data_IF_079206140042
#
_entry.id   IF_079206140042
#
_cell.length_a   1.000
_cell.length_b   1.000
_cell.length_c   1.000
_cell.angle_alpha   90.00
_cell.angle_beta   90.00
_cell.angle_gamma   90.00
#
_symmetry.space_group_name_H-M   'P 1'
#
loop_
_entity.id
_entity.type
_entity.pdbx_description
1 polymer ?
#
# COMPACT_ATOMS: atom_id res chain seq x y z
N UNK A 1 -17.71 -12.99 1.93
CA UNK A 1 -17.07 -13.99 1.02
C UNK A 1 -15.41 -13.14 0.63
N UNK A 2 -14.83 -14.12 0.56
CA UNK A 2 -13.23 -13.71 1.27
C UNK A 2 -13.12 -13.56 -0.73
N UNK A 3 -12.57 -12.74 -0.77
CA UNK A 3 -11.96 -12.03 -2.74
C UNK A 3 -10.63 -11.99 -2.51
N UNK A 4 -9.90 -13.19 -1.71
CA UNK A 4 -8.61 -13.16 -1.52
C UNK A 4 -8.31 -14.92 -2.26
N UNK A 5 -9.06 -15.94 -2.16
CA UNK A 5 -9.22 -17.26 -3.16
C UNK A 5 -8.63 -17.40 -3.79
N UNK A 6 -8.28 -16.15 -5.32
CA UNK A 6 -7.57 -16.65 -6.53
C UNK A 6 -6.54 -15.98 -6.14
N UNK A 7 -6.01 -14.56 -5.37
CA UNK A 7 -5.12 -14.22 -5.37
C UNK A 7 -3.59 -15.34 -4.70
N UNK A 8 -4.40 -16.02 -3.29
CA UNK A 8 -3.67 -16.96 -3.07
C UNK A 8 -3.22 -18.07 -3.72
N UNK A 9 -3.50 -18.34 -4.90
CA UNK A 9 -3.02 -19.21 -5.92
C UNK A 9 -1.18 -18.96 -7.05
N UNK A 10 -1.50 -17.57 -6.35
CA UNK A 10 0.07 -17.00 -7.33
C UNK A 10 0.99 -17.50 -6.62
N UNK A 11 2.07 -17.35 -7.07
CA UNK A 11 3.20 -18.55 -7.33
C UNK A 11 4.12 -17.42 -5.77
N UNK A 12 3.37 -16.06 -5.36
CA UNK A 12 4.25 -15.65 -4.51
C UNK A 12 3.23 -15.42 -2.99
N UNK A 13 2.53 -16.43 -3.46
CA UNK A 13 1.76 -16.97 -1.71
C UNK A 13 2.41 -18.48 -1.30
N UNK A 14 2.78 -19.13 -2.58
CA UNK A 14 3.27 -20.46 -2.18
C UNK A 14 4.03 -20.46 -0.36
N UNK A 15 3.62 -21.51 -0.02
CA UNK A 15 4.07 -21.47 1.42
C UNK A 15 5.46 -22.31 1.74
N UNK A 16 5.78 -22.62 0.51
CA UNK A 16 7.56 -22.77 0.21
C UNK A 16 7.73 -21.26 0.43
N UNK A 17 7.72 -20.42 -0.05
CA UNK A 17 8.71 -19.05 0.15
C UNK A 17 8.30 -18.59 1.83
N UNK A 18 7.35 -19.18 2.47
CA UNK A 18 7.67 -18.48 3.73
C UNK A 18 8.82 -19.15 4.82
N UNK A 19 9.11 -19.64 4.75
CA UNK A 19 10.74 -20.36 5.30
C UNK A 19 11.70 -19.74 4.95
N UNK A 20 11.73 -18.11 5.64
CA UNK A 20 12.92 -17.66 5.15
C UNK A 20 13.45 -17.09 6.98
N UNK A 21 14.64 -16.74 6.88
CA UNK A 21 14.87 -15.95 8.29
C UNK A 21 14.38 -14.81 8.04
N UNK A 22 14.06 -14.18 9.13
CA UNK A 22 12.68 -13.08 9.94
C UNK A 22 14.04 -11.65 9.30
N UNK A 23 13.13 -11.23 8.46
CA UNK A 23 14.20 -9.41 8.25
C UNK A 23 15.54 -9.68 7.75
N UNK A 24 15.51 -10.98 7.13
CA UNK A 24 16.70 -11.04 5.91
C UNK A 24 15.83 -10.00 4.67
N UNK A 25 17.02 -9.73 3.66
CA UNK A 25 16.48 -8.89 2.36
C UNK A 25 15.53 -10.05 1.58
N UNK A 26 15.68 -11.29 1.33
CA UNK A 26 14.62 -12.42 0.78
C UNK A 26 13.01 -12.05 1.66
N UNK A 27 13.07 -12.12 2.99
CA UNK A 27 11.45 -12.08 3.00
C UNK A 27 11.49 -10.72 3.43
N UNK A 28 12.25 -9.94 3.18
CA UNK A 28 11.62 -8.35 3.13
C UNK A 28 11.25 -8.30 1.68
N UNK A 29 11.84 -8.60 0.51
CA UNK A 29 11.29 -8.64 -0.95
C UNK A 29 9.85 -9.17 -0.78
N UNK A 30 10.18 -9.85 -0.80
CA UNK A 30 8.65 -11.33 -0.67
C UNK A 30 7.44 -10.52 -0.04
N UNK A 31 7.53 -9.88 1.08
CA UNK A 31 6.48 -8.95 1.45
C UNK A 31 6.08 -7.43 0.56
N UNK A 32 7.43 -7.21 -0.32
CA UNK A 32 6.70 -6.13 -1.10
C UNK A 32 5.93 -6.68 -2.24
N UNK A 33 6.71 -8.12 -2.77
CA UNK A 33 5.73 -8.59 -3.95
C UNK A 33 4.43 -9.12 -3.52
N UNK A 34 4.56 -9.39 -2.45
CA UNK A 34 2.69 -10.14 -1.59
C UNK A 34 1.66 -8.84 -1.65
N UNK A 35 2.34 -7.56 -1.29
CA UNK A 35 1.54 -5.92 -0.64
C UNK A 35 1.41 -5.04 -3.00
N UNK A 36 2.28 -6.08 -3.62
CA UNK A 36 2.05 -5.58 -5.16
C UNK A 36 1.37 -6.25 -5.80
N UNK A 37 0.86 -8.00 -5.78
CA UNK A 37 0.07 -8.51 -5.91
C UNK A 37 -1.12 -8.60 -5.04
N UNK A 38 -1.20 -7.82 -4.15
CA UNK A 38 -2.64 -7.54 -3.36
C UNK A 38 -2.82 -5.86 -3.85
N UNK A 39 -2.27 -5.42 -4.02
CA UNK A 39 -3.22 -4.16 -4.86
C UNK A 39 -3.07 -4.48 -6.29
N UNK A 40 -2.35 -4.73 -6.92
CA UNK A 40 -3.01 -5.35 -8.36
C UNK A 40 -4.00 -6.01 -8.51
N UNK A 41 -4.22 -6.72 -7.28
CA UNK A 41 -5.58 -7.52 -7.68
C UNK A 41 -7.05 -7.27 -7.25
N UNK A 42 -6.65 -6.42 -6.22
CA UNK A 42 -7.44 -4.97 -5.99
C UNK A 42 -8.07 -4.30 -6.89
N UNK A 43 -6.76 -3.71 -7.73
CA UNK A 43 -7.40 -2.85 -8.54
C UNK A 43 -8.35 -1.72 -8.59
N UNK A 44 -7.43 -0.81 -7.33
CA UNK A 44 -8.45 0.44 -6.79
C UNK A 44 -8.09 1.50 -7.78
N UNK A 45 -9.18 1.87 -8.08
CA UNK A 45 -9.16 2.98 -9.18
C UNK A 45 -9.16 4.61 -8.04
N UNK A 46 -8.92 5.62 -8.68
CA UNK A 46 -8.29 6.85 -7.43
C UNK A 46 -9.41 7.18 -7.34
N UNK A 47 -10.75 7.27 -7.94
CA UNK A 47 -12.00 7.35 -7.77
C UNK A 47 -12.33 6.31 -6.63
N UNK A 48 -12.11 5.03 -6.21
CA UNK A 48 -12.15 4.09 -5.43
C UNK A 48 -11.72 4.32 -4.07
N UNK A 49 -10.18 5.05 -3.85
CA UNK A 49 -9.76 5.42 -2.97
C UNK A 49 -9.81 7.08 -2.82
N UNK A 50 -10.29 8.04 -3.24
CA UNK A 50 -11.28 9.40 -2.92
C UNK A 50 -12.55 8.95 -2.25
N UNK A 51 -12.88 8.35 -2.52
CA UNK A 51 -14.82 8.32 -2.10
C UNK A 51 -14.64 7.16 -1.42
N UNK A 52 -13.85 6.09 -1.43
CA UNK A 52 -14.07 4.95 -0.10
C UNK A 52 -14.98 4.32 -0.37
N UNK A 53 -14.59 3.38 -1.33
CA UNK A 53 -15.92 3.10 -2.29
C UNK A 53 -16.10 1.54 -1.67
N UNK A 54 -16.93 0.84 -1.67
CA UNK A 54 -17.46 -0.63 -1.05
C UNK A 54 -16.20 -1.06 -1.75
N UNK A 55 -14.81 -1.02 -3.00
CA UNK A 55 -14.34 -1.85 -3.17
C UNK A 55 -12.95 -1.43 -2.41
N UNK A 56 -12.74 -0.08 -1.98
CA UNK A 56 -11.26 0.07 -1.26
C UNK A 56 -12.15 -0.54 0.33
N UNK A 57 -13.11 -0.56 0.48
CA UNK A 57 -13.56 -1.03 1.97
C UNK A 57 -13.64 -2.82 2.16
N UNK A 58 -13.73 -3.11 0.87
CA UNK A 58 -13.57 -4.91 0.40
C UNK A 58 -11.76 -5.37 0.53
N UNK A 59 -10.64 -4.83 0.05
CA UNK A 59 -9.68 -4.97 0.26
C UNK A 59 -9.28 -4.89 1.56
N UNK A 60 -9.63 -3.62 2.77
CA UNK A 60 -8.88 -3.18 3.80
C UNK A 60 -9.81 -4.36 4.70
N UNK A 61 -11.08 -5.20 4.89
CA UNK A 61 -12.01 -5.86 5.31
C UNK A 61 -11.09 -7.32 4.64
N UNK A 62 -10.40 -7.42 3.96
CA UNK A 62 -10.02 -9.13 3.36
C UNK A 62 -9.22 -9.45 4.22
N UNK A 63 -9.28 -10.98 4.65
CA UNK A 63 -8.73 -11.71 5.33
C UNK A 63 -7.26 -11.82 5.24
N UNK A 64 -6.36 -11.74 3.88
CA UNK A 64 -5.56 -11.75 3.36
C UNK A 64 -4.87 -11.28 4.41
N UNK A 65 -4.80 -10.01 4.60
CA UNK A 65 -3.88 -9.53 6.09
C UNK A 65 -3.15 -10.62 7.13
N UNK A 66 -4.19 -11.63 7.15
CA UNK A 66 -3.76 -13.36 7.93
C UNK A 66 -3.16 -14.12 7.33
N UNK A 67 -2.66 -13.67 6.20
CA UNK A 67 -1.35 -14.67 5.51
C UNK A 67 -0.85 -13.99 5.39
N UNK A 68 -0.25 -12.77 5.78
CA UNK A 68 1.08 -11.72 5.91
C UNK A 68 0.77 -10.73 5.66
N UNK A 69 0.90 -10.06 7.31
CA UNK A 69 0.31 -8.83 8.13
C UNK A 69 1.09 -7.49 7.34
N UNK A 70 2.48 -7.81 7.11
CA UNK A 70 3.38 -6.46 6.83
C UNK A 70 3.37 -6.28 5.46
N UNK A 71 2.87 -7.25 4.33
CA UNK A 71 2.91 -6.94 3.40
C UNK A 71 1.31 -6.07 3.19
N UNK A 72 -0.02 -6.50 3.70
CA UNK A 72 -0.88 -5.84 3.96
C UNK A 72 -0.58 -4.44 4.97
N UNK A 73 0.52 -4.24 5.85
CA UNK A 73 0.74 -3.00 6.27
C UNK A 73 1.53 -1.74 4.94
N UNK A 74 2.30 -2.30 4.20
CA UNK A 74 2.66 -2.06 2.79
C UNK A 74 2.17 -1.41 2.03
N UNK A 75 0.55 -2.83 1.58
CA UNK A 75 -0.05 -1.87 0.90
C UNK A 75 -1.19 -0.81 1.17
N UNK A 76 -1.84 -0.79 2.95
CA UNK A 76 -2.37 0.12 3.43
C UNK A 76 -1.56 1.39 3.31
N UNK A 77 -0.56 1.82 3.65
CA UNK A 77 -0.15 2.75 3.34
C UNK A 77 0.35 3.63 2.35
N UNK A 78 0.49 2.87 1.10
CA UNK A 78 0.53 2.82 -0.10
C UNK A 78 -0.89 3.51 -0.66
N UNK A 79 -2.04 2.68 -0.49
CA UNK A 79 -3.14 2.93 -1.11
C UNK A 79 -4.16 4.27 -0.14
N UNK A 80 -3.97 3.71 1.54
CA UNK A 80 -4.78 4.74 2.24
C UNK A 80 -4.06 6.07 2.35
N UNK A 81 -2.86 5.66 2.68
CA UNK A 81 -2.19 7.07 3.32
C UNK A 81 -1.21 8.03 2.54
N UNK A 82 -0.77 7.10 1.03
CA UNK A 82 -0.32 7.68 -0.02
C UNK A 82 -0.94 8.31 -1.17
N UNK A 83 -1.64 7.36 -1.37
CA UNK A 83 -2.42 8.34 -2.50
C UNK A 83 -3.91 8.66 -2.60
N UNK A 84 -3.81 8.23 -1.30
CA UNK A 84 -5.26 9.01 -0.49
C UNK A 84 -5.33 10.51 0.06
N UNK A 85 -3.77 10.63 0.10
CA UNK A 85 -3.41 11.95 0.67
C UNK A 85 -2.94 12.43 -0.43
N UNK A 86 -2.58 11.96 -1.76
CA UNK A 86 -2.13 12.89 -3.09
C UNK A 86 -3.41 13.17 -4.11
N UNK A 87 -4.44 12.20 -3.84
CA UNK A 87 -5.94 12.23 -4.40
C UNK A 87 -6.54 13.46 -4.30
N UNK A 88 -6.83 14.06 -3.36
CA UNK A 88 -7.49 15.77 -3.70
C UNK A 88 -6.47 16.02 -4.25
N UNK A 89 -5.32 16.17 -4.32
CA UNK A 89 -4.39 17.76 -5.03
C UNK A 89 -4.24 17.31 -6.37
N UNK A 90 -4.60 15.90 -7.15
CA UNK A 90 -3.75 15.58 -8.22
C UNK A 90 -4.61 16.50 -9.38
N UNK A 91 -6.18 16.97 -9.12
CA UNK A 91 -7.25 17.22 -10.01
C UNK A 91 -6.27 18.46 -10.81
N UNK A 92 -5.62 19.34 -10.16
CA UNK A 92 -4.85 20.53 -10.53
C UNK A 92 -2.98 20.47 -10.65
N UNK A 93 -2.75 19.27 -10.65
CA UNK A 93 -1.36 18.96 -10.85
C UNK A 93 -1.61 18.18 -12.26
N UNK A 94 -1.58 18.18 -13.23
CA UNK A 94 -1.41 17.39 -14.34
C UNK A 94 -0.15 16.27 -14.82
N UNK A 95 0.58 17.81 -14.26
CA UNK A 95 2.41 16.75 -14.03
C UNK A 95 2.45 15.88 -13.11
N UNK A 96 1.56 15.37 -12.14
CA UNK A 96 1.81 14.63 -11.73
C UNK A 96 0.90 13.26 -11.96
N UNK A 97 0.33 13.31 -13.49
CA UNK A 97 -0.21 12.11 -14.26
C UNK A 97 0.09 10.98 -14.16
N UNK A 98 1.43 10.50 -14.66
CA UNK A 98 2.59 9.62 -14.84
C UNK A 98 3.33 9.22 -13.48
N UNK A 99 3.25 10.00 -12.51
CA UNK A 99 3.48 9.49 -10.71
C UNK A 99 2.16 8.56 -10.43
N UNK A 100 1.16 9.53 -10.78
CA UNK A 100 -0.18 8.75 -10.04
C UNK A 100 -0.23 7.58 -10.92
N UNK A 101 -0.52 6.99 -12.48
CA UNK A 101 -0.47 5.77 -12.69
C UNK A 101 0.42 4.67 -12.28
N UNK A 102 1.64 5.28 -11.88
CA UNK A 102 2.66 4.33 -11.25
C UNK A 102 1.94 4.04 -10.02
N UNK A 103 1.89 5.22 -9.13
CA UNK A 103 1.13 4.70 -8.17
C UNK A 103 0.20 3.59 -8.24
N UNK A 104 -0.70 4.18 -8.74
CA UNK A 104 -1.89 3.20 -8.78
C UNK A 104 -1.83 1.56 -9.49
N UNK A 105 -0.82 1.49 -10.21
CA UNK A 105 -0.61 0.18 -10.69
C UNK A 105 0.71 -0.89 -9.99
N UNK A 106 1.03 0.09 -8.35
CA UNK A 106 2.18 -0.42 -7.78
C UNK A 106 3.25 -0.79 -8.38
N UNK A 107 3.50 0.12 -9.49
CA UNK A 107 5.08 -0.18 -10.04
C UNK A 107 6.17 0.81 -9.21
N UNK A 108 6.00 1.52 -8.37
CA UNK A 108 6.24 2.49 -7.44
C UNK A 108 5.70 2.01 -6.05
N UNK A 109 6.34 2.02 -4.78
CA UNK A 109 5.59 2.11 -3.66
C UNK A 109 6.06 3.41 -3.00
N UNK A 110 4.75 4.06 -2.73
CA UNK A 110 4.55 4.88 -1.75
C UNK A 110 4.54 4.84 -0.63
N UNK A 111 4.51 5.62 0.20
CA UNK A 111 5.31 5.89 1.83
C UNK A 111 4.46 7.20 2.63
N UNK A 112 4.31 7.17 3.72
CA UNK A 112 3.83 8.41 4.32
C UNK A 112 4.62 8.55 5.43
N UNK A 113 5.61 9.80 5.40
CA UNK A 113 6.47 9.80 6.23
C UNK A 113 6.25 11.18 7.32
N UNK A 114 4.83 10.95 7.61
CA UNK A 114 5.16 12.17 8.69
C UNK A 114 5.67 12.08 10.20
N UNK A 115 5.95 11.02 10.78
CA UNK A 115 6.34 10.47 12.25
C UNK A 115 7.68 11.06 11.83
N UNK A 116 8.54 11.88 13.10
CA UNK A 116 9.91 12.12 13.52
C UNK A 116 10.67 11.60 14.00
N UNK A 117 11.57 11.21 14.60
CA UNK A 117 12.27 11.20 16.25
C UNK A 117 12.14 12.25 16.88
N UNK A 118 11.16 12.30 17.91
CA UNK A 118 10.55 13.17 18.62
C UNK A 118 9.50 13.86 18.84
N UNK A 119 8.60 13.61 17.52
CA UNK A 119 7.78 14.14 17.07
C UNK A 119 6.58 12.70 16.57
N UNK A 120 5.62 11.91 17.33
CA UNK A 120 4.41 12.11 17.19
C UNK A 120 3.55 12.39 16.65
N UNK A 121 2.85 12.40 17.74
CA UNK A 121 1.65 13.40 18.75
C UNK A 121 1.39 14.48 18.65
N UNK A 122 2.33 15.18 18.28
CA UNK A 122 2.65 16.55 17.92
C UNK A 122 3.16 17.32 16.05
N UNK A 123 2.30 17.10 15.52
CA UNK A 123 2.61 16.83 13.83
C UNK A 123 2.40 18.68 13.57
N UNK A 124 2.03 19.42 14.54
CA UNK A 124 2.35 20.96 14.72
C UNK A 124 3.66 21.39 14.59
N UNK A 125 5.00 20.23 15.59
CA UNK A 125 6.45 20.50 15.98
C UNK A 125 6.97 19.79 14.86
N UNK A 126 6.83 19.67 13.38
CA UNK A 126 7.69 18.63 12.47
C UNK A 126 8.58 19.75 12.40
N UNK A 127 10.22 18.81 12.58
CA UNK A 127 11.50 20.00 12.46
C UNK A 127 11.58 19.52 11.00
N UNK A 128 11.34 19.00 9.58
CA UNK A 128 11.92 19.05 8.43
C UNK A 128 11.15 20.50 7.32
N UNK A 129 11.81 20.78 7.08
CA UNK A 129 11.46 21.33 6.08
C UNK A 129 11.66 21.84 5.02
N UNK A 130 11.55 22.60 3.81
CA UNK A 130 10.95 22.33 2.20
C UNK A 130 11.08 23.68 2.00
N UNK A 131 12.00 24.79 1.94
CA UNK A 131 12.34 25.80 1.43
C UNK A 131 12.90 25.86 0.07
#
# INVERSE_FOLDING_TARGET
>A
MSYSREILRRDVWNLDKDAQEPASQKAIALHYERAQSMCRHAGLSLGDIQHLSKKFWNFHFDLIAARDMTAFIIATIHVNLCVGTLSPFIRDRPDLADLLDKLLNFDICGQFMLTEVGHGLDARRLETSAT
#
